data_IF_860239655873
#
_entry.id   IF_860239655873
#
_cell.length_a   1.000
_cell.length_b   1.000
_cell.length_c   1.000
_cell.angle_alpha   90.00
_cell.angle_beta   90.00
_cell.angle_gamma   90.00
#
_symmetry.space_group_name_H-M   'P 1'
#
loop_
_entity.id
_entity.type
_entity.pdbx_description
1 polymer ?
#
# COMPACT_ATOMS: atom_id res chain seq x y z
N UNK A 1 45.98 -21.26 -5.51
CA UNK A 1 44.77 -21.56 -6.81
C UNK A 1 44.43 -20.20 -7.65
N UNK A 2 44.90 -19.46 -8.60
CA UNK A 2 44.27 -18.76 -9.31
C UNK A 2 43.20 -19.15 -10.32
N UNK A 3 41.98 -18.68 -10.25
CA UNK A 3 41.31 -19.43 -10.99
C UNK A 3 41.04 -18.00 -11.86
N UNK A 4 42.28 -17.73 -13.26
CA UNK A 4 41.95 -17.36 -14.53
C UNK A 4 40.79 -17.78 -15.20
N UNK A 5 39.30 -17.13 -15.33
CA UNK A 5 38.08 -17.18 -15.78
C UNK A 5 38.72 -15.95 -17.42
N UNK A 6 39.28 -17.05 -18.21
CA UNK A 6 39.18 -16.48 -19.63
C UNK A 6 37.38 -16.27 -20.27
N UNK A 7 37.13 -14.82 -20.33
CA UNK A 7 36.47 -14.38 -20.50
C UNK A 7 35.83 -15.08 -22.37
N UNK A 8 35.42 -16.09 -22.71
CA UNK A 8 35.46 -16.50 -24.85
C UNK A 8 34.33 -14.71 -24.99
N UNK A 9 34.77 -14.45 -25.59
CA UNK A 9 34.31 -13.44 -26.35
C UNK A 9 32.90 -13.57 -27.48
N UNK A 10 32.99 -15.35 -27.56
CA UNK A 10 32.10 -15.71 -28.45
C UNK A 10 30.97 -16.14 -27.60
N UNK A 11 30.88 -16.64 -26.11
CA UNK A 11 29.97 -16.83 -25.35
C UNK A 11 29.78 -15.40 -24.79
N UNK A 12 30.32 -14.24 -24.60
CA UNK A 12 29.68 -13.71 -24.46
C UNK A 12 28.99 -12.88 -25.33
N UNK A 13 28.97 -12.34 -26.62
CA UNK A 13 28.59 -12.01 -27.59
C UNK A 13 26.93 -13.10 -28.47
N UNK A 14 27.44 -14.19 -27.65
CA UNK A 14 26.00 -15.05 -27.76
C UNK A 14 24.86 -15.01 -26.90
N UNK A 15 25.50 -14.34 -25.47
CA UNK A 15 24.66 -14.23 -24.95
C UNK A 15 23.89 -13.18 -25.00
N UNK A 16 25.00 -11.45 -26.14
CA UNK A 16 24.34 -10.20 -26.12
C UNK A 16 22.87 -10.55 -27.02
N UNK A 17 23.59 -11.89 -27.74
CA UNK A 17 22.61 -11.75 -29.09
C UNK A 17 21.14 -12.74 -28.44
N UNK A 18 21.29 -13.52 -27.60
CA UNK A 18 20.24 -14.16 -27.18
C UNK A 18 18.92 -13.03 -26.45
N UNK A 19 19.91 -11.92 -25.59
CA UNK A 19 19.15 -10.48 -25.07
C UNK A 19 18.67 -10.03 -25.77
N UNK A 20 19.06 -9.78 -26.75
CA UNK A 20 18.15 -8.74 -28.38
C UNK A 20 17.45 -9.74 -28.86
N UNK A 21 16.95 -11.14 -28.74
CA UNK A 21 16.43 -11.54 -29.06
C UNK A 21 15.24 -11.99 -28.44
N UNK A 22 15.65 -11.77 -27.13
CA UNK A 22 14.42 -12.02 -25.73
C UNK A 22 13.37 -10.63 -26.00
N UNK A 23 12.86 -10.25 -27.02
CA UNK A 23 11.74 -9.22 -26.61
C UNK A 23 10.45 -10.17 -26.50
N UNK A 24 10.01 -9.11 -25.23
CA UNK A 24 8.83 -9.84 -24.86
C UNK A 24 7.89 -9.90 -25.86
N UNK A 25 6.86 -10.67 -26.03
CA UNK A 25 6.04 -10.61 -26.65
C UNK A 25 5.12 -9.32 -26.63
N UNK A 26 4.76 -8.47 -27.61
CA UNK A 26 3.85 -7.93 -27.27
C UNK A 26 2.15 -7.90 -26.40
N UNK A 27 2.17 -7.62 -25.51
CA UNK A 27 0.62 -8.19 -24.42
C UNK A 27 -0.64 -7.92 -25.36
N UNK A 28 -1.14 -9.17 -25.98
CA UNK A 28 -2.30 -9.28 -26.62
C UNK A 28 -3.55 -8.30 -25.69
N UNK A 29 -4.01 -7.87 -27.12
CA UNK A 29 -5.49 -7.50 -26.74
C UNK A 29 -6.21 -6.94 -25.37
N UNK A 30 -6.31 -8.24 -25.15
CA UNK A 30 -7.38 -9.07 -24.29
C UNK A 30 -6.66 -9.01 -22.93
N UNK A 31 -4.67 -9.01 -22.84
CA UNK A 31 -4.34 -8.87 -21.53
C UNK A 31 -4.39 -7.56 -21.29
N UNK A 32 -4.31 -6.59 -22.08
CA UNK A 32 -3.90 -5.17 -22.10
C UNK A 32 -5.24 -4.38 -21.66
N UNK A 33 -6.26 -4.81 -21.80
CA UNK A 33 -8.05 -4.94 -21.09
C UNK A 33 -7.57 -5.35 -20.26
N UNK A 34 -7.45 -6.61 -19.59
CA UNK A 34 -7.33 -6.57 -18.25
C UNK A 34 -6.52 -5.85 -17.12
N UNK A 35 -5.33 -5.88 -17.75
CA UNK A 35 -4.28 -4.70 -16.92
C UNK A 35 -4.74 -3.98 -16.41
N UNK A 36 -5.27 -2.87 -17.65
CA UNK A 36 -6.42 -1.62 -17.34
C UNK A 36 -7.29 -1.48 -16.87
N UNK A 37 -8.06 -2.70 -16.80
CA UNK A 37 -9.52 -2.99 -16.06
C UNK A 37 -8.79 -3.39 -14.19
N UNK A 38 -8.05 -4.22 -14.17
CA UNK A 38 -7.33 -4.50 -12.86
C UNK A 38 -7.05 -2.49 -12.56
N UNK A 39 -5.92 -1.95 -13.17
CA UNK A 39 -5.99 -0.66 -12.52
C UNK A 39 -6.77 -0.04 -12.21
N UNK A 40 -8.02 -0.04 -13.32
CA UNK A 40 -9.07 0.80 -12.72
C UNK A 40 -10.13 0.41 -11.01
N UNK A 41 -9.91 -0.67 -11.07
CA UNK A 41 -10.17 -1.65 -10.11
C UNK A 41 -9.37 -0.89 -8.74
N UNK A 42 -8.22 -0.97 -8.89
CA UNK A 42 -7.38 -0.91 -7.30
C UNK A 42 -7.11 0.58 -7.34
N UNK A 43 -7.12 1.85 -8.20
CA UNK A 43 -7.50 3.06 -8.45
C UNK A 43 -9.01 3.43 -7.24
N UNK A 44 -10.45 2.41 -7.76
CA UNK A 44 -11.08 2.56 -6.73
C UNK A 44 -11.54 2.37 -5.50
N UNK A 45 -10.86 1.05 -5.68
CA UNK A 45 -10.56 0.88 -4.07
C UNK A 45 -9.95 1.60 -2.60
N UNK A 46 -8.92 2.69 -3.69
CA UNK A 46 -8.38 3.16 -3.13
C UNK A 46 -8.61 4.61 -2.61
N UNK A 47 -9.40 5.10 -3.70
CA UNK A 47 -10.38 6.06 -3.52
C UNK A 47 -11.61 6.31 -2.54
N UNK A 48 -12.02 4.60 -1.99
CA UNK A 48 -12.97 4.22 -1.54
C UNK A 48 -12.59 4.44 0.21
N UNK A 49 -11.56 3.58 0.29
CA UNK A 49 -10.33 3.69 1.51
C UNK A 49 -10.10 5.10 1.75
N UNK A 50 -9.40 5.96 1.25
CA UNK A 50 -9.11 7.42 1.61
C UNK A 50 -10.58 7.82 1.73
N UNK A 51 -11.78 7.63 1.03
CA UNK A 51 -12.66 8.58 1.79
C UNK A 51 -13.23 8.23 2.99
N UNK A 52 -13.14 6.79 3.33
CA UNK A 52 -13.28 6.18 4.49
C UNK A 52 -12.73 6.86 5.81
N UNK A 53 -11.51 6.97 5.04
CA UNK A 53 -10.47 7.29 6.16
C UNK A 53 -10.76 9.20 6.92
N UNK A 54 -11.27 9.83 5.43
CA UNK A 54 -11.43 11.03 5.92
C UNK A 54 -12.84 11.36 6.20
N UNK A 55 -13.60 10.10 6.58
CA UNK A 55 -15.00 9.89 6.95
C UNK A 55 -14.59 9.99 8.82
N UNK A 56 -13.46 8.88 8.80
CA UNK A 56 -13.54 8.58 10.05
C UNK A 56 -12.58 9.18 10.88
N UNK A 57 -11.77 9.95 10.18
CA UNK A 57 -10.83 11.45 10.66
C UNK A 57 -11.96 12.38 10.97
N UNK A 58 -13.11 12.82 10.73
CA UNK A 58 -14.13 14.02 11.10
C UNK A 58 -15.06 13.30 11.90
N UNK A 59 -14.92 12.25 12.77
CA UNK A 59 -15.89 11.85 13.68
C UNK A 59 -14.91 12.44 15.32
N UNK A 60 -15.72 12.69 15.80
CA UNK A 60 -15.37 12.88 17.41
C UNK A 60 -14.47 11.76 17.63
N UNK A 61 -13.46 11.80 18.75
CA UNK A 61 -13.07 10.75 19.43
C UNK A 61 -12.39 10.50 20.89
N UNK A 62 -13.27 11.63 21.00
CA UNK A 62 -13.62 11.94 22.95
C UNK A 62 -14.81 12.93 22.68
N UNK A 63 -15.93 12.70 23.99
CA UNK A 63 -16.94 12.83 24.48
C UNK A 63 -16.19 13.64 25.51
N UNK A 64 -17.23 14.53 26.03
CA UNK A 64 -17.20 14.68 27.98
C UNK A 64 -17.51 13.78 28.96
N UNK A 65 -17.74 12.30 28.10
CA UNK A 65 -17.27 11.27 29.04
C UNK A 65 -15.98 10.56 29.13
N UNK A 66 -15.69 10.78 28.26
CA UNK A 66 -14.17 10.24 27.89
C UNK A 66 -13.63 9.86 26.66
N UNK A 67 -13.12 8.95 26.11
CA UNK A 67 -12.39 8.64 25.03
C UNK A 67 -13.57 7.28 24.03
N UNK A 68 -13.96 8.09 22.77
CA UNK A 68 -14.59 7.13 22.15
C UNK A 68 -13.54 5.81 21.68
N UNK A 69 -14.01 4.50 22.36
CA UNK A 69 -12.95 3.19 21.71
C UNK A 69 -13.57 3.36 20.37
N UNK A 70 -15.35 3.10 20.38
CA UNK A 70 -15.60 2.94 19.06
C UNK A 70 -15.06 3.50 17.89
N UNK A 71 -15.57 4.74 17.84
CA UNK A 71 -14.53 5.33 16.69
C UNK A 71 -12.95 5.90 16.94
N UNK A 72 -12.60 5.51 18.19
CA UNK A 72 -10.73 5.03 17.51
C UNK A 72 -10.80 3.68 16.75
N UNK A 73 -11.29 2.80 17.31
CA UNK A 73 -11.14 1.37 16.38
C UNK A 73 -11.52 1.41 14.94
N UNK A 74 -12.89 2.27 14.69
CA UNK A 74 -13.15 2.47 13.08
C UNK A 74 -11.89 3.45 12.64
N UNK A 75 -11.46 4.41 13.18
CA UNK A 75 -9.99 5.37 12.59
C UNK A 75 -9.23 4.17 12.33
N UNK A 76 -8.71 3.43 13.48
CA UNK A 76 -7.83 2.51 12.85
C UNK A 76 -8.12 1.80 11.98
N UNK A 77 -8.86 1.24 11.92
CA UNK A 77 -9.24 0.25 10.42
C UNK A 77 -9.61 0.89 9.23
N UNK A 78 -9.94 2.38 9.47
CA UNK A 78 -9.51 3.05 8.05
C UNK A 78 -8.04 3.02 7.88
N UNK A 79 -7.34 3.50 8.36
CA UNK A 79 -5.89 3.38 8.21
C UNK A 79 -5.60 2.01 8.11
N UNK A 80 -5.43 1.31 8.24
CA UNK A 80 -5.11 0.02 8.03
C UNK A 80 -5.84 -0.31 6.58
N UNK A 81 -7.11 0.11 5.61
CA UNK A 81 -7.54 0.13 4.75
C UNK A 81 -6.80 0.65 3.87
N UNK A 82 -6.63 2.04 4.26
CA UNK A 82 -6.15 3.10 2.95
C UNK A 82 -4.61 2.62 2.63
N UNK A 83 -3.68 1.96 3.67
CA UNK A 83 -2.22 1.53 3.29
C UNK A 83 -2.57 -0.05 2.79
N UNK A 84 -3.63 -0.66 2.79
CA UNK A 84 -3.84 -1.94 2.07
C UNK A 84 -3.86 -1.51 1.02
N UNK A 85 -4.57 -0.34 0.49
CA UNK A 85 -5.08 -0.36 -1.07
C UNK A 85 -3.94 0.20 -1.19
N UNK A 86 -2.73 1.36 -1.06
CA UNK A 86 -1.93 2.03 -0.80
C UNK A 86 -0.73 1.18 -1.90
N UNK A 87 -0.20 -0.01 -0.99
CA UNK A 87 0.55 -0.99 -0.80
C UNK A 87 0.23 -2.04 -0.64
N UNK A 88 -0.11 -3.18 -2.03
CA UNK A 88 -0.15 -4.75 -2.06
C UNK A 88 0.92 -5.70 -0.94
N UNK A 89 0.25 -6.55 -0.99
CA UNK A 89 0.86 -7.23 -0.22
C UNK A 89 1.49 -7.51 1.45
N UNK A 90 0.33 -6.31 1.76
CA UNK A 90 0.40 -5.70 3.63
C UNK A 90 -0.49 -6.18 4.02
N UNK A 91 -0.37 -7.04 5.20
CA UNK A 91 -1.25 -7.54 5.75
C UNK A 91 -1.72 -6.96 7.44
N UNK A 92 -2.78 -7.15 7.25
CA UNK A 92 -3.77 -6.52 8.77
C UNK A 92 -2.97 -6.27 9.91
N UNK A 93 -2.84 -7.75 10.15
CA UNK A 93 -1.78 -8.00 11.54
C UNK A 93 -0.51 -7.56 11.52
N UNK A 94 0.03 -6.85 10.34
CA UNK A 94 1.08 -6.25 10.61
C UNK A 94 1.15 -4.41 10.79
N UNK A 95 -0.10 -4.37 10.79
CA UNK A 95 -0.70 -3.20 10.18
C UNK A 95 -1.44 -2.52 11.50
N UNK A 96 -2.51 -3.52 12.36
CA UNK A 96 -2.91 -3.18 13.35
C UNK A 96 -2.98 -2.38 14.51
N UNK A 97 -1.95 -2.56 14.84
CA UNK A 97 -0.88 -1.98 16.09
C UNK A 97 -0.62 -0.69 16.07
N UNK A 98 0.00 -0.61 14.63
CA UNK A 98 0.73 0.71 14.53
C UNK A 98 -0.68 1.91 14.28
N UNK A 99 -1.30 1.57 13.38
CA UNK A 99 -2.58 2.33 13.30
C UNK A 99 -3.44 3.07 14.79
N UNK A 100 -3.83 1.41 15.55
CA UNK A 100 -4.23 1.92 17.29
C UNK A 100 -3.42 2.83 17.37
N UNK A 101 -2.18 2.87 17.83
CA UNK A 101 -1.03 3.88 18.25
C UNK A 101 -1.44 4.94 17.89
N UNK A 102 -2.05 5.37 15.94
CA UNK A 102 -1.73 6.83 15.47
C UNK A 102 -3.25 6.85 16.25
N UNK A 103 -4.24 6.05 16.22
CA UNK A 103 -5.71 6.62 15.78
C UNK A 103 -5.44 7.15 17.56
N UNK A 104 -4.62 6.57 18.36
CA UNK A 104 -4.88 6.93 19.87
C UNK A 104 -4.01 8.34 20.28
N UNK A 105 -2.85 8.57 19.33
CA UNK A 105 -1.80 9.53 19.49
C UNK A 105 -3.18 10.69 18.71
N UNK A 106 -3.77 10.65 17.70
CA UNK A 106 -5.13 11.40 17.25
C UNK A 106 -6.25 11.81 18.32
N UNK A 107 -6.53 10.68 19.01
CA UNK A 107 -7.41 10.71 19.60
C UNK A 107 -6.95 11.96 21.38
N UNK A 108 -5.56 11.93 21.80
CA UNK A 108 -5.06 12.49 22.65
C UNK A 108 -4.84 13.94 22.37
N UNK A 109 -4.05 14.23 21.18
CA UNK A 109 -4.36 15.64 20.24
C UNK A 109 -5.67 16.44 20.57
N UNK A 110 -6.74 15.55 20.09
CA UNK A 110 -8.07 16.08 19.98
C UNK A 110 -8.55 16.80 21.06
N UNK A 111 -8.54 15.82 21.69
CA UNK A 111 -8.85 16.24 23.23
C UNK A 111 -7.99 17.20 24.19
N UNK A 112 -6.51 17.16 23.73
CA UNK A 112 -5.87 18.67 24.13
C UNK A 112 -6.40 19.95 23.38
N UNK A 113 -6.43 19.80 22.19
CA UNK A 113 -6.87 20.87 21.68
C UNK A 113 -8.23 21.21 21.81
N UNK A 114 -9.11 20.60 22.28
CA UNK A 114 -10.03 21.16 23.12
C UNK A 114 -10.19 22.13 24.40
N UNK A 115 -9.29 21.59 25.11
CA UNK A 115 -8.88 22.34 26.60
C UNK A 115 -8.36 23.62 26.48
N UNK A 116 -7.41 23.66 25.49
CA UNK A 116 -7.48 24.98 25.00
C UNK A 116 -7.83 26.05 24.08
#
# INVERSE_FOLDING_TARGET
>A
MSLNRSISWTAATRTMRQDRTFVAPAANLAERIAREEARKAGIRVYSEAKAALATAKARPLFTAAGFDRSAIMLLANAIVREQRAAVLGRSYRGLIGKALTQAWAAAKTARLAAAH
#
